data_IF_027568663256
#
_entry.id   IF_027568663256
#
_cell.length_a   1.000
_cell.length_b   1.000
_cell.length_c   1.000
_cell.angle_alpha   90.00
_cell.angle_beta   90.00
_cell.angle_gamma   90.00
#
_symmetry.space_group_name_H-M   'P 1'
#
loop_
_entity.id
_entity.type
_entity.pdbx_description
1 polymer ?
#
# COMPACT_ATOMS: atom_id res chain seq x y z
N UNK A 1 27.58 -0.21 -9.81
CA UNK A 1 25.74 -0.03 -9.09
C UNK A 1 24.92 -0.78 -9.83
N UNK A 2 23.97 -1.50 -9.53
CA UNK A 2 22.98 -0.75 -8.14
C UNK A 2 22.08 -1.75 -7.81
N UNK A 3 22.48 -2.11 -6.30
CA UNK A 3 21.15 -2.97 -5.58
C UNK A 3 20.12 -1.84 -5.90
N UNK A 4 19.23 -2.13 -7.10
CA UNK A 4 18.42 -1.06 -7.43
C UNK A 4 17.32 -1.56 -7.02
N UNK A 5 16.79 -0.79 -5.86
CA UNK A 5 15.33 -0.42 -5.51
C UNK A 5 14.74 1.08 -6.20
N UNK A 6 13.50 0.87 -7.07
CA UNK A 6 13.29 2.16 -7.57
C UNK A 6 11.17 1.85 -7.72
N UNK A 7 10.94 2.65 -7.52
CA UNK A 7 9.67 3.06 -7.66
C UNK A 7 9.12 3.43 -8.86
N UNK A 8 7.78 3.76 -9.40
CA UNK A 8 7.01 4.24 -10.55
C UNK A 8 6.34 4.29 -10.21
N UNK A 9 5.47 5.74 -10.05
CA UNK A 9 4.39 5.89 -9.54
C UNK A 9 3.12 7.29 -10.79
N UNK A 10 1.90 6.90 -10.73
CA UNK A 10 0.75 7.19 -11.56
C UNK A 10 0.18 8.22 -10.66
N UNK A 11 -0.90 8.65 -11.14
CA UNK A 11 -2.14 8.92 -9.96
C UNK A 11 -2.54 8.03 -9.42
N UNK A 12 -2.73 7.11 -9.64
CA UNK A 12 -3.79 6.02 -8.82
C UNK A 12 -2.84 4.95 -8.16
N UNK A 13 -1.73 4.76 -8.72
CA UNK A 13 -0.93 3.88 -7.44
C UNK A 13 0.43 4.01 -7.80
N UNK A 14 0.96 3.67 -6.75
CA UNK A 14 2.88 3.59 -6.74
C UNK A 14 3.41 1.62 -6.63
N UNK A 15 4.27 1.78 -6.95
CA UNK A 15 4.88 0.48 -7.01
C UNK A 15 6.65 0.76 -6.82
N UNK A 16 6.87 -0.15 -6.03
CA UNK A 16 8.17 -0.06 -5.39
C UNK A 16 8.63 -1.14 -5.97
N UNK A 17 9.83 -1.67 -6.75
CA UNK A 17 10.32 -2.47 -7.06
C UNK A 17 11.53 -2.74 -6.30
N UNK A 18 11.93 -4.06 -5.45
CA UNK A 18 12.92 -4.70 -4.96
C UNK A 18 13.76 -5.57 -6.14
N UNK A 19 15.20 -5.61 -6.41
CA UNK A 19 16.13 -6.11 -6.79
C UNK A 19 17.18 -6.66 -6.33
N UNK A 20 17.97 -7.53 -6.00
CA UNK A 20 18.99 -8.01 -4.90
C UNK A 20 20.14 -8.22 -6.14
N UNK A 21 20.86 -6.72 -6.78
CA UNK A 21 22.15 -7.26 -7.29
C UNK A 21 23.23 -6.90 -6.26
N UNK A 22 23.79 -8.24 -5.95
CA UNK A 22 24.42 -8.32 -4.93
C UNK A 22 26.47 -8.26 -5.09
N UNK A 23 26.44 -7.68 -6.15
CA UNK A 23 28.24 -7.58 -6.34
C UNK A 23 28.69 -6.19 -5.19
N UNK A 24 27.95 -6.20 -4.30
CA UNK A 24 28.50 -4.82 -3.43
C UNK A 24 28.45 -5.53 -1.83
N UNK A 25 28.50 -6.93 -1.44
CA UNK A 25 28.86 -7.70 -0.93
C UNK A 25 29.79 -8.16 -0.78
N UNK A 26 31.12 -7.99 0.04
CA UNK A 26 32.58 -7.78 0.37
C UNK A 26 32.70 -9.98 0.08
N UNK A 27 33.10 -9.89 -0.32
CA UNK A 27 33.22 -11.93 -0.45
C UNK A 27 32.20 -12.58 -1.80
N UNK A 28 31.12 -11.73 -2.03
CA UNK A 28 29.93 -11.93 -2.92
C UNK A 28 30.34 -13.06 -4.11
N UNK A 29 31.51 -12.23 -5.00
CA UNK A 29 32.24 -12.95 -5.78
C UNK A 29 32.65 -14.64 -5.97
N UNK A 30 33.74 -14.60 -4.92
CA UNK A 30 34.07 -15.85 -4.61
C UNK A 30 32.87 -16.94 -3.94
N UNK A 31 31.93 -16.29 -3.51
CA UNK A 31 31.25 -17.14 -2.47
C UNK A 31 29.70 -17.54 -3.91
N UNK A 32 29.60 -17.00 -4.72
CA UNK A 32 28.81 -17.08 -5.97
C UNK A 32 29.46 -18.36 -7.12
N UNK A 33 30.89 -18.56 -6.97
CA UNK A 33 31.18 -19.57 -7.71
C UNK A 33 31.29 -21.37 -6.93
N UNK A 34 31.35 -20.60 -5.54
CA UNK A 34 31.32 -21.94 -4.78
C UNK A 34 29.84 -22.36 -4.22
N UNK A 35 28.96 -21.73 -4.15
CA UNK A 35 27.68 -21.81 -3.47
C UNK A 35 26.17 -20.82 -4.55
N UNK A 36 25.86 -21.00 -5.61
CA UNK A 36 25.28 -20.45 -6.44
C UNK A 36 23.53 -20.38 -6.00
N UNK A 37 23.50 -21.58 -5.28
CA UNK A 37 22.14 -21.98 -5.44
C UNK A 37 21.96 -21.41 -3.42
N UNK A 38 22.91 -21.17 -2.78
CA UNK A 38 22.57 -20.73 -1.59
C UNK A 38 22.25 -19.07 -1.71
N UNK A 39 23.29 -18.66 -2.46
CA UNK A 39 23.03 -17.33 -2.68
C UNK A 39 21.38 -16.83 -3.33
N UNK A 40 20.97 -17.43 -4.02
CA UNK A 40 19.54 -17.40 -4.88
C UNK A 40 18.81 -17.60 -3.58
N UNK A 41 19.05 -18.67 -3.03
CA UNK A 41 17.76 -18.49 -1.95
C UNK A 41 18.01 -17.26 -0.94
N UNK A 42 19.23 -17.00 -0.48
CA UNK A 42 19.63 -15.94 -0.02
C UNK A 42 19.02 -14.69 -0.18
N UNK A 43 19.49 -13.90 -1.05
CA UNK A 43 18.46 -13.35 -2.11
C UNK A 43 16.90 -13.32 -2.12
N UNK A 44 16.75 -14.54 -2.24
CA UNK A 44 14.72 -14.44 -2.23
C UNK A 44 14.45 -13.95 -0.78
N UNK A 45 15.19 -14.81 0.19
CA UNK A 45 14.57 -14.43 1.58
C UNK A 45 14.59 -13.12 1.87
N UNK A 46 16.10 -12.06 1.33
CA UNK A 46 16.26 -11.08 2.03
C UNK A 46 14.74 -10.04 1.22
N UNK A 47 14.78 -10.12 -0.13
CA UNK A 47 13.89 -9.49 -0.94
C UNK A 47 12.71 -9.77 -0.23
N UNK A 48 12.01 -11.21 0.27
CA UNK A 48 10.52 -11.28 0.72
C UNK A 48 10.75 -10.74 1.92
N UNK A 49 11.60 -10.85 3.37
CA UNK A 49 11.82 -10.49 4.65
C UNK A 49 11.53 -8.45 4.24
N UNK A 50 11.97 -8.07 2.94
CA UNK A 50 12.00 -6.58 2.86
C UNK A 50 10.76 -6.24 2.62
N UNK A 51 10.36 -7.00 1.81
CA UNK A 51 8.72 -6.49 1.28
C UNK A 51 7.68 -6.44 2.61
N UNK A 52 7.93 -7.58 3.82
CA UNK A 52 6.77 -7.98 4.56
C UNK A 52 7.11 -6.22 5.56
N UNK A 53 8.72 -6.16 6.10
CA UNK A 53 8.75 -5.01 6.66
C UNK A 53 8.17 -3.60 5.83
N UNK A 54 8.36 -3.34 4.85
CA UNK A 54 8.06 -2.24 4.12
C UNK A 54 6.46 -2.18 4.19
N UNK A 55 5.69 -2.95 3.93
CA UNK A 55 4.24 -3.24 3.89
C UNK A 55 4.15 -2.97 5.55
N UNK A 56 4.47 -3.07 6.47
CA UNK A 56 4.09 -2.87 7.70
C UNK A 56 4.53 -1.39 8.30
N UNK A 57 6.21 -1.00 7.83
CA UNK A 57 6.26 0.34 7.84
C UNK A 57 5.20 1.58 7.28
N UNK A 58 4.92 1.12 6.18
CA UNK A 58 4.29 1.94 5.11
C UNK A 58 3.15 2.28 5.53
N UNK A 59 2.37 1.04 5.88
CA UNK A 59 1.02 1.08 6.69
C UNK A 59 0.56 1.62 7.86
N UNK A 60 1.52 1.39 8.98
CA UNK A 60 1.94 2.04 10.28
C UNK A 60 1.95 4.48 9.81
N UNK A 61 2.84 4.26 8.92
CA UNK A 61 3.37 5.76 8.68
C UNK A 61 1.96 6.09 8.03
N UNK A 62 1.16 5.53 6.74
CA UNK A 62 0.15 6.48 6.20
C UNK A 62 -1.05 6.47 7.33
N UNK A 63 -1.36 5.70 8.07
CA UNK A 63 -2.19 5.34 9.02
C UNK A 63 -2.13 6.18 9.77
N UNK A 64 -1.08 6.51 10.75
CA UNK A 64 -0.74 7.58 11.59
C UNK A 64 -1.34 9.13 10.36
N UNK A 65 -0.61 9.07 9.65
CA UNK A 65 -0.70 10.90 8.67
C UNK A 65 -1.91 10.92 8.21
N UNK A 66 -2.68 10.05 7.86
CA UNK A 66 -3.88 10.37 7.01
C UNK A 66 -5.33 9.87 8.09
N UNK A 67 -4.82 9.32 9.69
CA UNK A 67 -6.20 9.07 10.57
C UNK A 67 -7.02 7.77 10.20
N UNK A 68 -5.96 6.55 9.22
CA UNK A 68 -6.81 5.43 9.14
C UNK A 68 -6.58 4.23 9.70
N UNK A 69 -7.54 3.20 9.56
CA UNK A 69 -6.92 1.84 10.12
C UNK A 69 -5.96 1.43 9.17
N UNK A 70 -5.13 0.61 10.14
CA UNK A 70 -3.41 0.10 9.71
C UNK A 70 -4.25 -0.62 8.26
N UNK A 71 -5.27 -1.99 8.36
CA UNK A 71 -6.08 -2.69 8.31
C UNK A 71 -6.38 -2.08 7.19
N UNK A 72 -6.72 -1.26 6.76
CA UNK A 72 -7.84 -0.45 5.52
C UNK A 72 -6.42 -0.15 4.45
N UNK A 73 -5.30 0.61 5.14
CA UNK A 73 -4.20 0.70 4.52
C UNK A 73 -3.75 -0.79 3.48
N UNK A 74 -3.26 -1.46 4.57
CA UNK A 74 -2.93 -3.11 4.01
C UNK A 74 -3.32 -3.96 3.37
N UNK A 75 -5.34 -3.58 3.07
CA UNK A 75 -5.71 -4.04 2.06
C UNK A 75 -5.19 -3.92 0.72
N UNK A 76 -4.79 -2.12 0.64
CA UNK A 76 -4.06 -1.80 -0.42
C UNK A 76 -2.72 -1.89 -0.95
N UNK A 77 -2.03 -2.00 0.15
CA UNK A 77 -0.35 -2.82 -0.07
C UNK A 77 -0.69 -4.33 -0.70
N UNK A 78 -0.67 -4.29 -1.62
CA UNK A 78 0.08 -5.62 -2.57
C UNK A 78 1.53 -6.16 -2.26
N UNK A 79 1.67 -7.17 -1.43
CA UNK A 79 3.75 -7.48 -2.00
C UNK A 79 3.46 -8.88 -2.57
N UNK A 80 4.14 -9.07 -4.25
CA UNK A 80 4.14 -9.56 -4.75
C UNK A 80 5.95 -9.71 -4.66
N UNK A 81 5.73 -11.34 -4.11
CA UNK A 81 7.00 -12.05 -3.22
C UNK A 81 8.18 -12.14 -4.37
N UNK A 82 9.39 -12.50 -4.29
CA UNK A 82 10.45 -12.95 -5.43
C UNK A 82 10.43 -14.16 -5.54
N UNK A 83 9.90 -14.33 -7.07
CA UNK A 83 10.09 -16.01 -7.69
C UNK A 83 11.63 -16.05 -8.48
N UNK A 84 11.75 -16.50 -9.65
CA UNK A 84 12.77 -16.87 -10.34
C UNK A 84 13.56 -15.92 -10.57
N UNK A 85 13.31 -14.90 -11.26
CA UNK A 85 13.83 -13.99 -11.30
C UNK A 85 14.83 -12.44 -10.34
N UNK A 86 14.44 -13.50 -8.72
CA UNK A 86 15.02 -12.50 -7.86
C UNK A 86 14.71 -10.85 -7.46
N UNK A 87 13.30 -10.99 -8.07
CA UNK A 87 12.62 -9.56 -8.43
C UNK A 87 11.43 -9.30 -7.07
N UNK A 88 11.28 -8.74 -6.32
CA UNK A 88 10.00 -8.46 -5.41
C UNK A 88 9.28 -7.41 -5.83
N UNK A 89 7.93 -6.83 -5.84
CA UNK A 89 7.64 -5.52 -5.92
C UNK A 89 6.08 -5.87 -4.81
N UNK A 90 6.16 -4.08 -4.45
CA UNK A 90 5.01 -3.63 -3.52
C UNK A 90 4.38 -3.14 -4.25
N UNK A 91 2.92 -3.20 -4.74
CA UNK A 91 2.20 -2.35 -5.34
C UNK A 91 1.19 -1.65 -3.90
N UNK A 92 0.78 -0.10 -4.20
CA UNK A 92 0.17 0.63 -3.40
C UNK A 92 -0.84 1.28 -4.21
N UNK A 93 -2.60 1.15 -3.92
CA UNK A 93 -3.23 1.92 -4.42
C UNK A 93 -3.40 3.23 -3.98
N UNK A 94 -3.50 4.25 -4.69
CA UNK A 94 -3.42 5.73 -3.90
C UNK A 94 -4.92 6.17 -4.14
N UNK A 95 -5.57 5.27 -4.88
CA UNK A 95 -7.29 5.97 -4.62
C UNK A 95 -7.35 5.86 -3.53
N UNK A 96 -8.64 7.45 -3.43
CA UNK A 96 -9.39 7.67 -2.11
C UNK A 96 -9.91 6.44 -1.68
N UNK A 97 -9.76 6.27 0.07
CA UNK A 97 -10.52 5.23 0.79
C UNK A 97 -11.69 5.77 1.67
N UNK A 98 -12.25 4.48 1.66
CA UNK A 98 -14.03 4.79 1.85
C UNK A 98 -13.96 5.21 3.38
N UNK A 99 -14.39 6.48 3.97
CA UNK A 99 -14.25 7.03 5.24
C UNK A 99 -14.71 6.50 6.41
N UNK A 100 -15.77 5.11 5.88
CA UNK A 100 -16.30 4.17 6.45
C UNK A 100 -15.09 3.29 7.18
N UNK A 101 -13.88 3.01 6.39
CA UNK A 101 -13.25 2.19 6.42
C UNK A 101 -12.10 2.84 7.52
N UNK A 102 -11.98 4.04 8.18
CA UNK A 102 -10.64 4.64 8.92
C UNK A 102 -11.11 4.09 9.96
N UNK A 103 -12.34 4.26 10.48
CA UNK A 103 -12.52 3.44 11.66
C UNK A 103 -13.69 2.72 12.29
N UNK A 104 -14.34 3.05 13.44
CA UNK A 104 -15.82 2.89 13.78
C UNK A 104 -16.81 4.35 13.65
N UNK A 105 -17.52 3.71 12.43
CA UNK A 105 -18.73 5.44 12.70
C UNK A 105 -19.43 5.22 13.27
N UNK A 106 -19.52 6.33 13.81
CA UNK A 106 -20.77 7.26 14.77
C UNK A 106 -21.94 8.08 14.24
N UNK A 107 -22.97 7.53 14.30
CA UNK A 107 -24.12 8.25 13.61
C UNK A 107 -24.72 9.20 14.64
N UNK A 108 -25.33 10.57 14.46
CA UNK A 108 -25.75 11.28 15.40
C UNK A 108 -26.82 12.00 14.52
N UNK A 109 -27.70 12.67 15.50
CA UNK A 109 -28.56 13.23 14.62
C UNK A 109 -28.01 15.12 13.70
N UNK A 110 -26.79 15.27 13.63
CA UNK A 110 -26.50 15.94 12.90
C UNK A 110 -25.43 15.54 11.97
N UNK A 111 -25.35 14.42 12.03
CA UNK A 111 -24.13 13.99 10.69
C UNK A 111 -24.06 12.72 11.50
N UNK A 112 -22.54 12.02 10.61
CA UNK A 112 -21.71 10.49 11.10
C UNK A 112 -20.15 11.11 11.30
N UNK A 113 -19.59 10.76 12.37
CA UNK A 113 -18.33 10.82 13.10
C UNK A 113 -17.49 9.77 12.71
N UNK A 114 -15.89 9.34 12.20
CA UNK A 114 -15.07 8.56 11.81
C UNK A 114 -13.98 8.93 12.24
N UNK A 115 -13.08 8.49 12.99
CA UNK A 115 -11.15 8.82 13.15
C UNK A 115 -11.08 10.20 13.15
N UNK A 116 -12.05 11.03 13.72
CA UNK A 116 -11.87 12.40 13.94
C UNK A 116 -12.36 13.34 13.34
N UNK A 117 -12.95 12.74 12.30
CA UNK A 117 -13.57 13.88 11.01
C UNK A 117 -15.11 13.61 11.32
N UNK A 118 -15.75 14.59 11.01
CA UNK A 118 -17.31 15.08 11.04
C UNK A 118 -18.11 14.95 9.74
N UNK A 119 -18.44 14.63 9.00
CA UNK A 119 -19.53 14.05 8.04
C UNK A 119 -20.90 14.90 8.43
N UNK A 120 -21.42 16.38 8.58
CA UNK A 120 -22.36 16.71 8.73
C UNK A 120 -23.60 17.00 7.56
N UNK A 121 -24.41 16.35 8.10
CA UNK A 121 -25.48 16.23 7.57
C UNK A 121 -25.59 14.36 6.47
N UNK A 122 -24.58 13.86 6.58
CA UNK A 122 -24.20 12.73 6.31
C UNK A 122 -25.02 11.58 7.47
N UNK A 123 -25.13 10.47 6.57
CA UNK A 123 -25.73 9.47 7.27
C UNK A 123 -25.36 7.87 7.12
N UNK A 124 -25.18 6.65 7.59
CA UNK A 124 -24.33 5.71 7.96
C UNK A 124 -24.85 4.33 7.52
N UNK A 125 -25.31 3.82 6.26
CA UNK A 125 -26.59 3.01 5.72
C UNK A 125 -25.81 2.19 4.53
N UNK A 126 -26.04 1.01 4.68
CA UNK A 126 -25.77 0.60 3.24
C UNK A 126 -27.00 0.71 2.20
N UNK A 127 -26.09 1.71 1.25
CA UNK A 127 -27.18 2.27 0.60
C UNK A 127 -26.73 1.43 -1.52
N UNK A 128 -25.58 1.16 -1.59
CA UNK A 128 -24.86 0.66 -2.57
C UNK A 128 -23.99 -0.23 -2.29
N UNK A 129 -23.50 -1.32 -3.13
CA UNK A 129 -22.74 -2.32 -2.16
C UNK A 129 -23.08 -3.05 -1.45
N UNK A 130 -21.95 -4.19 -1.01
CA UNK A 130 -22.00 -4.79 0.24
C UNK A 130 -22.19 -4.52 1.57
N UNK A 131 -21.86 -3.05 1.75
CA UNK A 131 -21.22 -2.77 2.80
C UNK A 131 -22.25 -1.66 3.65
N UNK A 132 -22.13 -1.25 4.74
CA UNK A 132 -22.39 0.07 5.01
C UNK A 132 -21.36 1.23 5.03
N UNK A 133 -22.03 2.49 4.52
CA UNK A 133 -21.23 3.56 4.29
C UNK A 133 -21.08 4.93 4.39
N UNK A 134 -20.92 5.75 4.78
CA UNK A 134 -21.24 7.15 4.77
C UNK A 134 -21.61 7.55 3.96
N UNK A 135 -22.85 8.43 3.64
CA UNK A 135 -23.58 8.91 2.34
C UNK A 135 -24.02 10.17 2.54
N UNK A 136 -23.94 11.50 1.37
CA UNK A 136 -24.73 12.75 2.14
C UNK A 136 -25.52 12.85 0.14
N UNK A 137 -26.39 13.06 0.39
CA UNK A 137 -27.55 13.85 -0.37
C UNK A 137 -26.65 15.08 -0.99
N UNK A 138 -26.32 15.12 -2.75
CA UNK A 138 -25.56 16.29 -3.10
C UNK A 138 -26.51 17.60 -3.12
N UNK A 139 -27.29 17.27 -3.11
CA UNK A 139 -28.26 18.75 -2.68
C UNK A 139 -28.54 19.05 -1.41
N UNK A 140 -27.55 18.47 -0.40
CA UNK A 140 -27.24 18.78 1.10
C UNK A 140 -26.68 20.17 1.22
N UNK A 141 -26.96 21.03 1.98
CA UNK A 141 -26.28 22.42 2.16
C UNK A 141 -25.24 21.77 3.22
N UNK A 142 -24.64 21.00 3.44
CA UNK A 142 -23.97 20.09 4.21
C UNK A 142 -22.48 19.58 3.09
N UNK A 143 -22.87 19.73 1.91
CA UNK A 143 -22.03 18.76 0.79
C UNK A 143 -21.19 19.61 0.48
N UNK A 144 -19.60 19.59 0.45
CA UNK A 144 -18.50 19.57 0.21
C UNK A 144 -17.98 18.75 -0.44
N UNK A 145 -17.58 18.76 -1.71
CA UNK A 145 -16.62 17.91 -2.74
C UNK A 145 -15.18 17.41 -2.39
N UNK A 146 -14.68 18.21 -1.16
CA UNK A 146 -13.38 17.44 -0.44
C UNK A 146 -13.33 16.63 -0.01
N UNK A 147 -14.96 16.43 0.94
CA UNK A 147 -14.91 15.12 1.83
C UNK A 147 -15.88 14.19 0.93
N UNK A 148 -15.89 14.27 -0.34
CA UNK A 148 -16.55 13.48 -1.54
C UNK A 148 -15.72 12.99 -2.48
N UNK A 149 -14.71 12.96 -2.33
CA UNK A 149 -13.98 13.16 -3.87
C UNK A 149 -14.28 11.80 -4.42
N UNK A 150 -14.58 11.90 -5.73
CA UNK A 150 -15.03 11.51 -6.99
C UNK A 150 -16.61 11.69 -7.06
N UNK A 151 -17.16 12.23 -5.88
CA UNK A 151 -18.95 12.40 -6.36
C UNK A 151 -19.31 13.78 -7.29
N UNK A 152 -18.19 14.09 -8.04
CA UNK A 152 -18.63 15.17 -8.81
C UNK A 152 -18.89 14.15 -10.03
N UNK A 153 -20.36 14.38 -10.35
CA UNK A 153 -21.16 14.04 -11.84
C UNK A 153 -20.30 14.87 -13.24
N UNK A 154 -19.15 14.05 -13.25
CA UNK A 154 -18.43 14.75 -14.39
C UNK A 154 -19.73 15.84 -15.43
N UNK A 155 -19.95 16.92 -15.88
CA UNK A 155 -20.33 17.93 -16.37
C UNK A 155 -20.03 17.84 -17.83
N UNK A 156 -19.11 16.95 -17.73
CA UNK A 156 -18.81 16.54 -19.42
C UNK A 156 -19.51 15.34 -19.51
N UNK A 157 -19.96 14.49 -20.46
CA UNK A 157 -20.98 13.51 -20.33
C UNK A 157 -20.28 12.24 -20.96
N UNK A 158 -19.56 12.01 -20.36
CA UNK A 158 -18.45 10.76 -20.28
C UNK A 158 -19.26 9.30 -19.04
N UNK A 159 -20.03 8.42 -19.52
CA UNK A 159 -20.28 7.78 -18.64
C UNK A 159 -19.65 7.06 -17.30
N UNK A 160 -19.75 7.31 -16.33
CA UNK A 160 -18.89 6.36 -15.52
C UNK A 160 -19.45 4.71 -15.44
N UNK A 161 -18.32 3.57 -15.58
CA UNK A 161 -18.96 2.34 -15.56
C UNK A 161 -19.45 1.95 -14.50
N UNK A 162 -20.49 1.53 -13.48
CA UNK A 162 -20.53 1.08 -12.15
C UNK A 162 -22.20 1.23 -11.93
N UNK A 163 -23.04 0.83 -11.05
CA UNK A 163 -23.67 0.55 -10.54
C UNK A 163 -24.23 1.69 -10.04
N UNK A 164 -23.80 2.95 -9.42
CA UNK A 164 -23.67 3.87 -8.77
C UNK A 164 -24.41 5.09 -9.90
N UNK A 165 -23.76 4.95 -10.94
CA UNK A 165 -23.94 5.82 -12.12
C UNK A 165 -25.40 5.43 -12.67
N UNK A 166 -25.95 4.41 -12.67
CA UNK A 166 -26.81 3.80 -13.24
C UNK A 166 -28.16 4.40 -12.35
N UNK A 167 -28.23 5.21 -11.31
CA UNK A 167 -29.37 5.22 -9.88
C UNK A 167 -29.24 6.84 -9.69
N UNK A 168 -27.80 7.71 -10.19
CA UNK A 168 -27.45 8.87 -9.64
C UNK A 168 -28.71 9.84 -10.23
N UNK A 169 -29.25 9.43 -11.20
CA UNK A 169 -30.36 10.30 -11.78
C UNK A 169 -31.43 10.28 -10.99
N UNK A 170 -31.67 9.72 -9.79
CA UNK A 170 -33.26 9.09 -8.80
C UNK A 170 -32.64 10.25 -7.61
N UNK A 171 -31.46 9.63 -7.14
CA UNK A 171 -31.13 9.64 -5.37
C UNK A 171 -29.92 10.14 -5.75
N UNK A 172 -29.33 11.52 -6.38
CA UNK A 172 -27.65 12.10 -5.81
C UNK A 172 -27.34 11.69 -4.93
N UNK A 173 -26.41 10.81 -4.31
CA UNK A 173 -25.92 10.44 -3.71
C UNK A 173 -24.34 10.53 -3.36
N UNK A 174 -23.37 10.98 -2.61
CA UNK A 174 -21.65 11.13 -2.81
C UNK A 174 -21.22 10.11 -1.50
N UNK A 175 -20.26 9.32 -1.85
CA UNK A 175 -19.52 8.74 -0.86
C UNK A 175 -18.49 9.18 -0.14
N UNK A 176 -18.66 9.73 1.26
CA UNK A 176 -17.13 9.75 2.11
C UNK A 176 -16.40 9.13 1.86
N UNK A 177 -14.79 9.84 0.99
CA UNK A 177 -13.62 9.35 0.99
C UNK A 177 -12.90 10.14 1.46
N UNK A 178 -11.70 9.72 1.84
CA UNK A 178 -10.35 10.20 2.59
C UNK A 178 -9.38 9.92 1.41
N UNK A 179 -8.83 11.36 0.83
CA UNK A 179 -7.75 11.74 -0.47
C UNK A 179 -6.50 10.94 0.16
N UNK A 180 -5.69 10.04 -0.48
CA UNK A 180 -4.02 9.90 -0.39
C UNK A 180 -3.41 10.48 -0.66
N UNK A 181 -3.47 11.72 -1.18
CA UNK A 181 -2.58 13.01 -2.45
C UNK A 181 -1.38 13.23 -1.51
N UNK A 182 -1.65 13.36 -0.28
CA UNK A 182 -0.67 13.68 0.91
C UNK A 182 0.47 12.36 0.78
N UNK A 183 0.09 10.81 0.36
CA UNK A 183 1.20 10.04 0.80
C UNK A 183 2.05 9.97 -0.32
N UNK A 184 2.09 10.69 -1.65
CA UNK A 184 3.33 10.76 -2.65
C UNK A 184 4.26 10.76 -2.72
N UNK A 185 4.19 12.11 -1.72
CA UNK A 185 6.00 12.48 -1.37
C UNK A 185 6.55 11.80 -0.75
N UNK A 186 6.01 10.53 -0.24
CA UNK A 186 6.83 9.33 0.79
C UNK A 186 7.36 8.46 -0.08
N UNK A 187 7.13 8.09 -1.31
CA UNK A 187 7.69 7.14 -1.91
C UNK A 187 8.72 6.97 -1.97
N UNK A 188 9.89 8.16 -2.09
CA UNK A 188 11.24 8.26 -2.11
C UNK A 188 11.61 7.59 -1.18
N UNK A 189 11.49 8.40 -0.31
CA UNK A 189 11.55 8.04 1.47
C UNK A 189 11.87 6.81 1.54
N UNK A 190 10.38 6.11 1.36
CA UNK A 190 10.33 4.57 1.53
C UNK A 190 11.60 3.96 0.58
N UNK A 191 11.36 3.96 -0.55
CA UNK A 191 12.23 3.26 -2.07
C UNK A 191 14.21 3.14 -1.20
N UNK A 192 14.32 4.68 -0.38
CA UNK A 192 15.63 4.61 0.47
C UNK A 192 15.74 3.33 1.74
N UNK A 193 14.64 3.82 2.31
CA UNK A 193 14.54 3.05 3.07
C UNK A 193 14.48 1.28 3.00
N UNK A 194 13.81 0.95 1.80
CA UNK A 194 14.15 -0.38 1.38
C UNK A 194 15.04 -0.48 0.90
N UNK A 195 16.37 0.05 0.32
CA UNK A 195 17.24 0.02 -0.30
C UNK A 195 18.37 -0.58 0.96
N UNK A 196 18.27 0.24 2.11
CA UNK A 196 19.19 0.03 3.55
C UNK A 196 18.57 -1.08 3.69
N UNK A 197 17.18 -1.21 4.26
CA UNK A 197 16.79 -2.23 4.64
C UNK A 197 17.46 -3.42 4.11
N UNK A 198 17.10 -3.56 2.57
CA UNK A 198 17.95 -4.75 1.74
C UNK A 198 18.92 -5.29 1.83
N UNK A 199 19.96 -4.27 2.01
CA UNK A 199 21.60 -4.87 2.27
C UNK A 199 21.33 -5.28 3.69
N UNK A 200 20.92 -4.67 4.74
CA UNK A 200 21.23 -5.50 6.12
C UNK A 200 20.61 -7.05 5.89
N UNK A 201 19.66 -6.86 5.68
CA UNK A 201 18.71 -9.04 5.29
C UNK A 201 20.12 -9.01 4.39
N UNK A 202 20.01 -8.68 3.32
CA UNK A 202 21.15 -9.60 2.42
C UNK A 202 21.96 -9.97 3.37
N UNK A 203 22.95 -9.30 4.15
CA UNK A 203 24.15 -9.72 4.87
C UNK A 203 23.51 -10.89 5.73
N UNK A 204 22.66 -10.77 6.29
CA UNK A 204 22.08 -11.70 7.49
C UNK A 204 21.58 -12.74 6.38
N UNK A 205 21.06 -12.65 5.90
CA UNK A 205 20.63 -14.02 4.96
C UNK A 205 21.46 -14.71 4.57
N UNK A 206 23.06 -14.00 4.05
CA UNK A 206 24.42 -15.16 3.28
C UNK A 206 25.02 -15.44 4.48
N UNK A 207 25.15 -14.85 5.89
CA UNK A 207 25.91 -15.15 6.77
C UNK A 207 24.91 -16.25 7.23
N UNK A 208 24.00 -16.24 7.14
CA UNK A 208 23.23 -18.20 7.39
C UNK A 208 23.14 -18.68 6.47
N UNK A 209 23.25 -18.81 5.08
CA UNK A 209 23.81 -20.00 4.17
C UNK A 209 25.24 -19.97 4.42
N UNK A 210 25.80 -19.05 4.84
CA UNK A 210 27.28 -19.21 5.16
C UNK A 210 27.23 -20.50 6.21
N UNK A 211 26.98 -20.34 7.61
CA UNK A 211 26.98 -21.17 8.72
C UNK A 211 26.07 -22.59 8.53
N UNK A 212 25.04 -22.22 7.36
CA UNK A 212 24.46 -23.37 7.14
C UNK A 212 25.41 -24.81 6.26
N UNK A 213 26.22 -24.10 4.93
CA UNK A 213 27.09 -24.83 4.90
C UNK A 213 27.66 -25.31 5.45
N UNK A 214 29.25 -24.90 6.37
CA UNK A 214 29.69 -24.91 7.41
C UNK A 214 29.49 -26.36 7.90
N UNK A 215 27.85 -26.12 8.28
CA UNK A 215 27.41 -27.14 9.92
C UNK A 215 26.92 -28.33 9.01
N UNK A 216 27.19 -28.53 7.43
CA UNK A 216 26.76 -29.75 6.54
C UNK A 216 28.18 -30.21 6.70
N UNK A 217 28.80 -29.82 6.42
CA UNK A 217 30.71 -30.38 6.16
C UNK A 217 30.63 -30.52 7.46
N UNK A 218 30.81 -30.06 8.45
CA UNK A 218 31.04 -30.71 10.18
C UNK A 218 30.26 -32.26 10.39
N UNK A 219 28.97 -32.33 9.62
CA UNK A 219 28.43 -33.60 10.33
C UNK A 219 28.55 -34.40 9.00
N UNK A 220 28.86 -34.35 7.87
CA UNK A 220 29.28 -35.55 6.79
C UNK A 220 30.82 -35.95 7.00
#
# INVERSE_FOLDING_TARGET
>A
MSVGSYYRQTSREGLITLQANARHVQGFDQFTELAPKAITAAQRRAINKTLGWLRTHIARSVGQQERIAISAVRQRLKAYRAGSNSQGKLWFGLNPIEASRAGRPRQSRTGVSVAGRRYAGAFYKQVYGDKPDIWIRTASRHFRASDYPESVISASGRPRSGWIAENDSRYPLAKAKISLAEVRPHFESWTNRAHQRLLVVMAQELNFELQKLLGRVRNA
#
